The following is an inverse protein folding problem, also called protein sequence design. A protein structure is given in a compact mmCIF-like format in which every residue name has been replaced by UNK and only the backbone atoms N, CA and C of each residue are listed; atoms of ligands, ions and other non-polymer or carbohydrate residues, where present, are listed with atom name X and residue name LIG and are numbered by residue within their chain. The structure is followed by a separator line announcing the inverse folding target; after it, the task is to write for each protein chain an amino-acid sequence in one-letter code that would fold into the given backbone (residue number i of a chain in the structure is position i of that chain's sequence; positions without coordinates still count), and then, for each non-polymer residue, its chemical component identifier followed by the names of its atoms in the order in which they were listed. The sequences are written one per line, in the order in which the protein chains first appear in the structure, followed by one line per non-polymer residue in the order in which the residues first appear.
data_IF_959934052531
#
_entry.id   IF_959934052531
#
_cell.length_a   1.000
_cell.length_b   1.000
_cell.length_c   1.000
_cell.angle_alpha   90.00
_cell.angle_beta   90.00
_cell.angle_gamma   90.00
#
_symmetry.space_group_name_H-M   'P 1'
#
loop_
_entity.id
_entity.type
_entity.pdbx_description
1 polymer ?
#
# COMPACT_ATOMS: atom_id res chain seq x y z
N UNK A 1 -6.72 -11.43 -13.49
CA UNK A 1 -5.47 -10.52 -12.45
C UNK A 1 -6.28 -9.17 -11.68
N UNK A 2 -6.00 -9.38 -10.50
CA UNK A 2 -7.09 -7.92 -10.01
C UNK A 2 -6.32 -6.41 -9.84
N UNK A 3 -7.55 -5.34 -10.45
CA UNK A 3 -6.75 -4.12 -10.75
C UNK A 3 -6.53 -3.59 -9.14
N UNK A 4 -5.57 -2.60 -9.61
CA UNK A 4 -4.91 -2.45 -8.53
C UNK A 4 -5.14 -0.35 -9.10
N UNK A 5 -5.87 0.07 -7.74
CA UNK A 5 -6.27 1.45 -7.72
C UNK A 5 -4.53 2.26 -6.72
N UNK A 6 -4.38 3.00 -7.09
CA UNK A 6 -3.23 3.99 -6.45
C UNK A 6 -3.89 5.21 -5.87
N UNK A 7 -3.93 5.37 -4.40
CA UNK A 7 -4.32 6.99 -4.74
C UNK A 7 -3.38 8.15 -4.37
N UNK A 8 -3.92 9.07 -4.30
CA UNK A 8 -2.71 10.56 -4.74
C UNK A 8 -1.94 10.26 -3.68
N UNK A 9 -1.66 10.05 -2.50
CA UNK A 9 -0.73 10.17 -1.49
C UNK A 9 0.54 9.10 -1.79
N UNK A 10 -0.03 7.51 -2.15
CA UNK A 10 0.85 6.88 -2.65
C UNK A 10 1.54 7.64 -3.82
N UNK A 11 0.86 7.96 -4.57
CA UNK A 11 1.49 8.75 -5.93
C UNK A 11 2.80 9.47 -5.43
N UNK A 12 1.96 10.66 -4.94
CA UNK A 12 2.80 11.14 -4.00
C UNK A 12 4.26 10.89 -3.88
N UNK A 13 4.09 9.45 -2.66
CA UNK A 13 4.99 9.77 -1.84
C UNK A 13 6.36 8.73 -2.93
N UNK A 14 5.61 7.66 -4.13
CA UNK A 14 6.47 7.61 -4.98
C UNK A 14 7.14 8.88 -5.74
N UNK A 15 6.45 9.62 -6.22
CA UNK A 15 7.19 10.95 -6.44
C UNK A 15 8.15 11.55 -6.44
N UNK A 16 8.24 11.35 -5.10
CA UNK A 16 9.54 12.10 -3.94
C UNK A 16 10.82 11.42 -3.91
N UNK A 17 10.47 9.96 -4.48
CA UNK A 17 11.42 9.23 -4.16
C UNK A 17 12.56 9.20 -5.58
N UNK A 18 14.02 9.01 -4.98
CA UNK A 18 14.81 8.84 -6.09
C UNK A 18 14.33 7.45 -6.72
N UNK A 19 15.13 7.63 -8.29
CA UNK A 19 14.79 6.62 -9.23
C UNK A 19 15.17 4.94 -9.17
N UNK A 20 16.20 5.22 -8.31
CA UNK A 20 16.92 3.19 -7.63
C UNK A 20 15.37 3.06 -6.55
N UNK A 21 15.09 3.91 -5.67
CA UNK A 21 14.15 3.12 -4.78
C UNK A 21 12.93 3.25 -5.23
N UNK A 22 12.27 4.08 -6.55
CA UNK A 22 11.19 4.08 -6.89
C UNK A 22 10.55 3.00 -7.38
N UNK A 23 11.55 2.45 -8.54
CA UNK A 23 11.49 1.65 -9.61
C UNK A 23 11.09 -0.04 -8.91
N UNK A 24 11.81 -0.08 -7.84
CA UNK A 24 11.60 -1.36 -7.31
C UNK A 24 10.04 -1.66 -6.30
N UNK A 25 9.64 -0.28 -5.84
CA UNK A 25 8.30 -0.21 -5.44
C UNK A 25 7.60 -0.01 -6.47
N UNK A 26 7.50 0.35 -7.71
CA UNK A 26 6.57 0.60 -8.84
C UNK A 26 6.09 -0.76 -9.16
N UNK A 27 7.68 -1.75 -9.27
CA UNK A 27 7.16 -3.26 -9.76
C UNK A 27 6.34 -3.90 -8.77
N UNK A 28 6.68 -3.93 -7.27
CA UNK A 28 6.17 -4.02 -6.75
C UNK A 28 5.11 -4.38 -6.18
N UNK A 29 4.46 -3.05 -6.18
CA UNK A 29 3.03 -2.50 -6.52
C UNK A 29 2.29 -3.37 -7.95
N UNK A 30 2.54 -2.86 -8.92
CA UNK A 30 1.69 -3.68 -9.84
C UNK A 30 1.88 -5.65 -9.85
N UNK A 31 2.80 -6.16 -9.15
CA UNK A 31 2.88 -7.26 -8.54
C UNK A 31 1.67 -7.78 -7.73
N UNK A 32 1.00 -6.47 -7.24
CA UNK A 32 -0.27 -6.76 -6.48
C UNK A 32 -1.44 -7.39 -7.39
N UNK A 33 -1.49 -7.24 -8.23
CA UNK A 33 -2.35 -7.63 -9.52
C UNK A 33 -2.39 -9.28 -9.49
N UNK A 34 -1.50 -9.49 -9.03
CA UNK A 34 -1.52 -11.10 -8.73
C UNK A 34 -0.95 -11.37 -7.27
N UNK A 35 -1.31 -10.59 -6.88
CA UNK A 35 -0.93 -10.96 -5.23
C UNK A 35 0.22 -11.25 -4.71
N UNK A 36 0.83 -10.58 -5.11
CA UNK A 36 2.45 -11.71 -5.29
C UNK A 36 3.62 -10.19 -4.20
N UNK A 37 4.07 -10.55 -3.78
CA UNK A 37 5.21 -9.79 -2.65
C UNK A 37 4.96 -10.57 -1.46
N UNK A 38 6.04 -9.52 -0.53
CA UNK A 38 6.18 -9.46 0.86
C UNK A 38 4.85 -8.99 1.24
N UNK A 39 3.41 -9.50 1.58
CA UNK A 39 2.23 -8.75 2.25
C UNK A 39 1.79 -9.82 3.20
N UNK A 40 1.37 -8.68 4.35
CA UNK A 40 0.87 -9.39 5.69
C UNK A 40 -0.54 -8.39 5.95
N UNK A 41 -1.36 -9.65 6.56
CA UNK A 41 -2.58 -8.27 7.15
C UNK A 41 -2.25 -7.48 8.48
N UNK A 42 -2.91 -6.44 8.42
CA UNK A 42 -2.34 -5.44 9.67
C UNK A 42 -3.77 -6.22 10.90
N UNK A 43 -3.08 -5.85 11.97
CA UNK A 43 -4.69 -6.25 13.03
C UNK A 43 -4.82 -5.07 13.71
N UNK A 44 -5.46 -5.59 14.62
CA UNK A 44 -6.56 -4.84 15.72
C UNK A 44 -6.85 -3.32 14.66
N UNK A 45 -6.41 -2.17 15.17
CA UNK A 45 -7.34 -1.04 14.60
C UNK A 45 -7.71 -1.02 13.39
N UNK A 46 -6.18 -1.47 12.40
CA UNK A 46 -5.90 -1.73 11.03
C UNK A 46 -6.12 -3.36 10.59
N UNK A 47 -7.20 -3.77 11.31
CA UNK A 47 -7.83 -4.88 10.44
C UNK A 47 -8.55 -5.01 9.50
N UNK A 48 -8.57 -5.76 8.10
CA UNK A 48 -8.77 -5.20 7.10
C UNK A 48 -7.92 -4.47 6.15
N UNK A 49 -6.77 -4.10 6.25
CA UNK A 49 -6.02 -3.78 5.56
C UNK A 49 -4.59 -4.42 5.75
N UNK A 50 -3.97 -4.58 4.44
CA UNK A 50 -2.71 -5.20 4.42
C UNK A 50 -1.12 -3.93 3.98
N UNK A 51 -0.33 -4.78 4.24
CA UNK A 51 0.88 -3.90 4.07
C UNK A 51 1.91 -4.73 2.66
N UNK A 52 2.56 -4.07 2.24
CA UNK A 52 3.24 -4.82 1.27
C UNK A 52 4.61 -4.37 1.12
N UNK A 53 5.67 -4.93 1.94
CA UNK A 53 7.10 -4.67 2.14
C UNK A 53 7.56 -4.20 1.30
N UNK A 54 8.76 -3.32 0.80
CA UNK A 54 9.75 -3.16 -0.22
C UNK A 54 11.09 -2.98 0.44
N UNK A 55 12.06 -3.69 1.06
CA UNK A 55 12.94 -3.10 1.56
C UNK A 55 12.61 -2.57 2.78
N UNK A 56 13.19 -1.07 2.74
CA UNK A 56 12.41 -0.07 3.70
C UNK A 56 11.15 0.70 4.16
N UNK A 57 10.49 0.80 2.84
CA UNK A 57 9.27 0.96 2.51
C UNK A 57 8.23 -0.21 2.85
N UNK A 58 6.73 0.50 2.79
CA UNK A 58 5.81 -0.05 3.44
C UNK A 58 4.65 0.91 2.59
N UNK A 59 3.50 -0.67 1.36
CA UNK A 59 2.13 0.18 0.90
C UNK A 59 1.31 -0.44 1.86
N UNK A 60 0.54 0.21 2.77
CA UNK A 60 -0.82 0.12 3.17
C UNK A 60 -1.66 0.02 2.39
N UNK A 61 -2.16 -1.24 1.79
CA UNK A 61 -3.66 -1.03 0.48
C UNK A 61 -4.98 -2.27 1.57
N UNK A 62 -6.03 -2.58 1.21
CA UNK A 62 -7.03 -3.30 1.26
C UNK A 62 -7.91 -3.67 -0.35
N UNK A 63 -8.76 -4.23 0.02
CA UNK A 63 -9.44 -5.11 -0.92
C UNK A 63 -10.28 -4.14 -0.79
N UNK A 64 -11.60 -4.01 -2.43
CA UNK A 64 -12.30 -3.33 -2.31
C UNK A 64 -13.77 -3.54 -3.41
N UNK A 65 -14.90 -3.67 -3.14
CA UNK A 65 -15.57 -3.72 -4.38
C UNK A 65 -16.07 -2.54 -4.79
N UNK A 66 -15.44 -2.26 -6.37
CA UNK A 66 -15.86 -0.84 -7.06
C UNK A 66 -16.64 -1.59 -8.30
N UNK A 67 -17.70 -1.30 -8.32
CA UNK A 67 -18.65 -1.50 -9.92
C UNK A 67 -18.73 -3.02 -9.30
N UNK A 68 -18.64 -4.04 -8.53
CA UNK A 68 -18.52 -5.00 -8.53
C UNK A 68 -17.50 -5.90 -9.15
N UNK A 69 -16.74 -5.08 -8.72
CA UNK A 69 -15.09 -5.60 -9.11
C UNK A 69 -14.24 -5.60 -7.65
N UNK A 70 -13.63 -7.14 -8.03
CA UNK A 70 -12.43 -7.10 -6.95
C UNK A 70 -11.31 -5.52 -7.39
N UNK A 71 -10.95 -5.03 -5.93
CA UNK A 71 -9.96 -4.05 -6.52
C UNK A 71 -9.15 -3.82 -5.37
N UNK A 72 -7.97 -3.94 -5.40
CA UNK A 72 -6.96 -3.71 -4.59
C UNK A 72 -6.55 -2.00 -4.97
N UNK A 73 -6.28 -1.33 -3.86
CA UNK A 73 -6.78 0.10 -3.67
C UNK A 73 -5.15 0.50 -2.61
N UNK A 74 -4.41 0.90 -3.34
CA UNK A 74 -3.30 1.30 -2.30
C UNK A 74 -3.63 2.58 -1.63
N UNK A 75 -3.54 2.75 -0.50
CA UNK A 75 -4.02 3.71 0.82
C UNK A 75 -3.02 4.81 1.35
N UNK A 76 -1.88 4.24 1.56
CA UNK A 76 -0.76 5.13 2.35
C UNK A 76 0.38 4.46 2.02
N UNK A 77 1.75 5.09 1.93
CA UNK A 77 2.72 4.68 1.94
C UNK A 77 3.74 5.45 2.90
N UNK A 78 4.71 4.82 3.21
CA UNK A 78 5.71 5.57 3.76
C UNK A 78 7.28 4.41 4.42
N UNK A 79 8.37 5.46 4.80
CA UNK A 79 9.29 4.51 5.15
C UNK A 79 9.44 3.69 6.52
N UNK A 80 9.60 2.79 7.06
CA UNK A 80 9.78 2.54 8.53
C UNK A 80 8.32 2.09 9.03
N UNK A 81 8.79 1.37 10.58
CA UNK A 81 7.53 0.68 11.09
C UNK A 81 6.37 1.81 11.56
N UNK A 82 6.93 3.45 11.96
CA UNK A 82 6.20 4.15 12.17
C UNK A 82 4.77 5.11 11.42
N UNK A 83 4.99 4.37 10.32
CA UNK A 83 4.14 4.32 9.01
C UNK A 83 2.71 3.99 9.77
N UNK A 84 2.56 3.32 10.51
CA UNK A 84 1.39 2.47 10.83
C UNK A 84 0.99 3.19 11.84
N UNK A 85 1.77 3.77 12.98
CA UNK A 85 0.80 4.81 13.70
C UNK A 85 0.72 6.05 12.93
N UNK A 86 1.40 6.62 12.30
CA UNK A 86 0.55 7.73 11.53
C UNK A 86 -0.51 7.32 10.40
N UNK A 87 -0.74 6.24 9.48
CA UNK A 87 -1.53 5.96 9.26
C UNK A 87 -2.83 5.51 10.18
N UNK A 88 -3.09 4.85 11.46
CA UNK A 88 -3.81 4.77 12.12
C UNK A 88 -4.71 5.81 12.99
N UNK A 89 -3.66 7.43 13.49
CA UNK A 89 -3.77 8.21 13.70
C UNK A 89 -5.12 8.90 12.89
N UNK A 90 -5.33 8.39 11.45
CA UNK A 90 -6.19 8.98 10.72
C UNK A 90 -7.89 8.52 10.85
N UNK A 91 -7.82 7.86 12.06
CA UNK A 91 -9.12 7.23 12.27
C UNK A 91 -9.46 6.78 13.99
N UNK A 92 -8.50 7.61 14.89
CA UNK A 92 -8.73 8.10 15.67
C UNK A 92 -9.05 9.68 16.02
N UNK A 93 -9.83 10.39 15.25
CA UNK A 93 -10.35 11.89 15.43
C UNK A 93 -11.84 11.41 15.51
#
# INVERSE_FOLDING_TARGET
MIPVRIQEEVLDYLRKLPPQPRHPLKVAIKGLAKESGDIKPLTEELEGFLRLRVGSHRVIFEYEMIGGVRTITCVFAGSRRWIYEVFQSRFSE
#
